data_IF_168544919758
#
_entry.id   IF_168544919758
#
_cell.length_a   1.000
_cell.length_b   1.000
_cell.length_c   1.000
_cell.angle_alpha   90.00
_cell.angle_beta   90.00
_cell.angle_gamma   90.00
#
_symmetry.space_group_name_H-M   'P 1'
#
loop_
_entity.id
_entity.type
_entity.pdbx_description
1 polymer ?
#
# COMPACT_ATOMS: atom_id res chain seq x y z
N UNK A 1 9.07 -24.40 -24.36
CA UNK A 1 9.53 -22.69 -23.93
C UNK A 1 8.10 -21.83 -24.27
N UNK A 2 6.94 -21.50 -23.44
CA UNK A 2 5.88 -21.01 -23.92
C UNK A 2 6.26 -19.07 -23.99
N UNK A 3 6.61 -18.75 -24.87
CA UNK A 3 7.02 -17.48 -25.05
C UNK A 3 5.42 -16.28 -24.31
N UNK A 4 5.60 -15.99 -23.22
CA UNK A 4 4.91 -14.33 -22.39
C UNK A 4 4.12 -14.22 -23.96
N UNK A 5 2.99 -13.60 -23.73
CA UNK A 5 2.62 -12.56 -25.00
C UNK A 5 3.08 -10.66 -24.50
N UNK A 6 2.73 -9.83 -25.42
CA UNK A 6 3.70 -8.96 -25.33
C UNK A 6 2.80 -7.94 -23.95
N UNK A 7 1.48 -8.01 -23.95
CA UNK A 7 0.66 -7.92 -22.81
C UNK A 7 1.14 -8.26 -21.16
N UNK A 8 1.52 -9.33 -21.32
CA UNK A 8 1.98 -9.39 -20.03
C UNK A 8 3.52 -9.50 -20.00
N UNK A 9 4.24 -9.32 -20.62
CA UNK A 9 5.53 -8.35 -20.53
C UNK A 9 5.45 -6.93 -20.66
N UNK A 10 4.44 -6.08 -21.25
CA UNK A 10 4.42 -5.02 -20.72
C UNK A 10 3.31 -4.88 -19.13
N UNK A 11 3.51 -5.30 -18.78
CA UNK A 11 2.80 -5.89 -17.36
C UNK A 11 3.71 -5.92 -16.17
N UNK A 12 4.80 -6.71 -16.62
CA UNK A 12 5.94 -7.53 -16.08
C UNK A 12 6.70 -6.01 -16.11
N UNK A 13 7.03 -5.40 -17.17
CA UNK A 13 7.82 -4.05 -17.55
C UNK A 13 7.70 -2.78 -16.92
N UNK A 14 6.50 -2.33 -15.98
CA UNK A 14 5.96 -1.31 -15.68
C UNK A 14 5.51 -1.23 -13.99
N UNK A 15 6.06 -2.51 -13.24
CA UNK A 15 6.55 -2.33 -11.76
C UNK A 15 8.25 -1.70 -11.41
N UNK A 16 7.87 -0.04 -11.90
CA UNK A 16 8.93 0.99 -11.74
C UNK A 16 8.57 0.41 -9.75
N UNK A 17 9.66 0.01 -8.98
CA UNK A 17 9.63 0.23 -7.51
C UNK A 17 10.08 1.55 -7.09
N UNK A 18 9.07 2.08 -6.82
CA UNK A 18 8.83 3.30 -6.46
C UNK A 18 8.95 3.40 -5.15
N UNK A 19 9.89 4.75 -5.08
CA UNK A 19 10.62 5.00 -3.20
C UNK A 19 9.28 6.00 -2.91
N UNK A 20 8.82 5.69 -2.06
CA UNK A 20 7.68 6.60 -1.30
C UNK A 20 8.47 7.00 0.18
N UNK A 21 8.28 8.77 0.56
CA UNK A 21 8.59 9.27 2.01
C UNK A 21 7.12 9.09 2.46
N UNK A 22 7.56 8.40 4.11
CA UNK A 22 6.12 8.51 4.53
C UNK A 22 6.29 9.24 6.12
N UNK A 23 5.64 10.52 6.12
CA UNK A 23 6.18 11.43 7.42
C UNK A 23 4.96 11.27 7.96
N UNK A 24 5.01 10.97 9.91
CA UNK A 24 3.25 10.99 9.79
C UNK A 24 3.89 12.26 11.12
N UNK A 25 2.83 13.18 10.99
CA UNK A 25 2.83 14.24 12.01
C UNK A 25 1.67 14.39 12.69
N UNK A 26 1.72 14.79 14.12
CA UNK A 26 0.66 15.13 14.85
C UNK A 26 0.22 16.32 14.55
N UNK A 27 -1.07 16.63 14.37
CA UNK A 27 -1.93 17.63 13.92
C UNK A 27 -2.45 18.03 15.63
N UNK A 28 -1.96 19.14 16.10
CA UNK A 28 -2.27 19.78 17.23
C UNK A 28 -3.74 20.59 17.19
N UNK A 29 -4.45 20.75 18.83
CA UNK A 29 -5.55 21.23 18.89
C UNK A 29 -5.92 22.81 17.98
N UNK A 30 -4.55 23.49 17.95
CA UNK A 30 -5.01 24.22 17.03
C UNK A 30 -5.08 24.16 15.73
N UNK A 31 -4.88 22.69 15.08
CA UNK A 31 -4.80 22.95 13.70
C UNK A 31 -3.74 23.06 12.89
N UNK A 32 -2.44 23.06 13.65
CA UNK A 32 -0.95 23.07 13.07
C UNK A 32 -1.16 21.57 13.32
N UNK A 33 0.41 21.61 12.66
CA UNK A 33 1.40 20.71 12.39
C UNK A 33 2.39 20.89 14.12
N UNK A 34 2.54 19.59 15.13
CA UNK A 34 3.33 19.55 15.77
C UNK A 34 4.52 20.00 15.63
N UNK A 35 5.72 20.76 16.48
CA UNK A 35 6.48 21.54 16.19
C UNK A 35 7.25 20.50 17.20
N UNK A 36 8.93 20.70 16.58
CA UNK A 36 9.65 19.83 17.60
C UNK A 36 10.07 18.61 16.41
N UNK A 37 10.39 17.15 18.24
CA UNK A 37 10.83 16.11 17.59
C UNK A 37 9.74 15.06 17.76
N UNK A 38 8.69 15.09 16.85
CA UNK A 38 7.11 14.72 17.07
C UNK A 38 6.71 14.09 15.47
N UNK A 39 7.42 14.42 14.55
CA UNK A 39 7.59 13.53 13.34
C UNK A 39 8.26 12.00 13.22
N UNK A 40 7.65 11.40 12.64
CA UNK A 40 8.09 9.94 12.00
C UNK A 40 8.52 10.22 10.95
N UNK A 41 9.11 9.53 10.57
CA UNK A 41 9.47 9.44 9.12
C UNK A 41 10.10 8.31 8.75
N UNK A 42 9.56 7.54 7.71
CA UNK A 42 10.33 6.13 6.78
C UNK A 42 10.47 6.21 5.53
N UNK A 43 10.91 5.25 4.63
CA UNK A 43 11.54 5.10 3.28
C UNK A 43 10.73 3.77 3.50
N UNK A 44 9.81 3.92 2.50
CA UNK A 44 9.27 2.65 1.89
C UNK A 44 9.07 2.78 0.13
N UNK A 45 10.05 1.21 -0.20
CA UNK A 45 9.69 0.24 -1.73
C UNK A 45 8.46 -0.21 -2.07
N UNK A 46 8.00 0.64 -2.77
CA UNK A 46 6.67 0.55 -2.94
C UNK A 46 6.92 -1.14 -4.27
N UNK A 47 5.77 -1.98 -4.46
CA UNK A 47 6.17 -2.53 -5.77
C UNK A 47 4.78 -1.91 -6.74
N UNK A 48 3.91 -1.24 -6.27
CA UNK A 48 3.42 -0.28 -7.36
C UNK A 48 2.83 0.56 -6.81
N UNK A 49 2.96 1.52 -7.66
CA UNK A 49 2.36 3.08 -8.39
C UNK A 49 1.64 3.43 -7.38
N UNK A 50 1.52 4.11 -6.17
CA UNK A 50 0.44 4.50 -5.03
C UNK A 50 -0.29 5.98 -5.85
N UNK A 51 0.20 6.84 -6.17
CA UNK A 51 -0.64 7.77 -6.98
C UNK A 51 -1.51 7.12 -8.21
N UNK A 52 -0.74 6.18 -8.51
CA UNK A 52 -1.59 5.55 -10.03
C UNK A 52 -2.33 4.75 -9.30
N UNK A 53 -2.34 4.32 -8.33
CA UNK A 53 -3.67 3.34 -7.20
C UNK A 53 -4.93 4.06 -6.73
N UNK A 54 -4.65 5.43 -6.56
CA UNK A 54 -5.45 6.54 -6.24
C UNK A 54 -5.96 7.59 -7.87
N UNK A 55 -5.25 7.31 -8.16
CA UNK A 55 -6.04 8.02 -9.62
C UNK A 55 -7.16 6.90 -10.21
N UNK A 56 -6.98 5.58 -9.98
CA UNK A 56 -7.91 4.50 -10.68
C UNK A 56 -9.04 4.13 -9.73
N UNK A 57 -8.40 3.95 -8.37
CA UNK A 57 -9.63 4.06 -7.52
C UNK A 57 -10.94 5.05 -7.53
N UNK A 58 -12.16 3.90 -7.83
CA UNK A 58 -13.58 4.56 -8.04
C UNK A 58 -13.83 5.41 -6.95
N UNK A 59 -14.53 6.69 -7.57
CA UNK A 59 -14.91 7.77 -6.30
C UNK A 59 -16.26 7.35 -5.51
N UNK A 60 -17.21 5.93 -6.21
CA UNK A 60 -18.34 5.52 -5.41
C UNK A 60 -18.15 4.15 -4.47
N UNK A 61 -17.20 4.45 -4.06
CA UNK A 61 -16.92 3.24 -2.76
C UNK A 61 -17.82 3.70 -1.95
N UNK A 62 -18.07 5.24 -1.45
CA UNK A 62 -18.88 5.43 -0.09
C UNK A 62 -17.19 6.29 1.06
N UNK A 63 -16.25 6.17 0.26
CA UNK A 63 -14.80 6.88 1.16
C UNK A 63 -14.70 7.91 0.60
N UNK A 64 -14.37 8.87 1.52
CA UNK A 64 -14.13 10.20 1.52
C UNK A 64 -12.29 10.20 0.39
N UNK A 65 -12.55 11.10 0.39
CA UNK A 65 -10.65 11.30 -0.46
C UNK A 65 -9.53 11.02 0.33
N UNK A 66 -9.40 11.19 1.66
CA UNK A 66 -8.80 10.89 2.90
C UNK A 66 -8.74 9.18 3.43
N UNK A 67 -9.77 8.78 3.42
CA UNK A 67 -10.02 7.78 3.82
C UNK A 67 -9.72 6.27 2.69
N UNK A 68 -9.65 7.12 0.94
CA UNK A 68 -9.57 6.15 -0.09
C UNK A 68 -7.91 6.19 -0.23
N UNK A 69 -6.84 7.60 0.08
CA UNK A 69 -5.55 7.60 0.28
C UNK A 69 -5.32 6.57 1.55
N UNK A 70 -6.00 6.71 2.49
CA UNK A 70 -5.36 5.67 3.74
C UNK A 70 -5.51 4.23 3.57
N UNK A 71 -6.74 3.89 2.84
CA UNK A 71 -6.70 2.62 2.65
C UNK A 71 -6.02 2.23 1.37
N UNK A 72 -5.39 2.83 0.41
CA UNK A 72 -4.28 1.99 -0.53
C UNK A 72 -3.12 2.28 0.21
N UNK A 73 -2.52 3.25 0.91
CA UNK A 73 -1.04 3.32 1.67
C UNK A 73 -1.36 2.27 2.39
N UNK A 74 -2.19 2.41 2.98
CA UNK A 74 -2.48 0.91 4.38
C UNK A 74 -2.22 -0.37 3.31
N UNK A 75 -3.15 -0.96 2.22
CA UNK A 75 -2.91 -2.07 1.99
C UNK A 75 -1.24 -2.14 1.45
N UNK A 76 -0.74 -1.70 0.76
CA UNK A 76 0.12 -1.22 -0.22
C UNK A 76 1.47 -1.69 0.97
N UNK A 77 1.46 -1.07 2.14
CA UNK A 77 2.25 -1.20 3.46
C UNK A 77 2.19 -2.57 3.99
N UNK A 78 0.91 -3.20 4.04
CA UNK A 78 0.71 -4.68 4.61
C UNK A 78 1.28 -5.23 3.86
N UNK A 79 0.74 -5.42 2.27
CA UNK A 79 1.55 -5.84 1.29
C UNK A 79 2.77 -6.57 1.19
N UNK A 80 3.59 -5.11 0.85
CA UNK A 80 4.70 -5.10 0.99
C UNK A 80 5.64 -5.86 2.14
N UNK A 81 5.29 -5.34 3.29
CA UNK A 81 5.31 -5.59 4.63
C UNK A 81 5.61 -7.57 4.50
N UNK A 82 4.86 -7.90 4.68
CA UNK A 82 4.12 -9.44 4.36
C UNK A 82 4.81 -9.94 3.18
N UNK A 83 5.03 -10.13 2.32
CA UNK A 83 5.77 -10.44 1.40
C UNK A 83 7.51 -10.15 1.08
N UNK A 84 7.89 -9.29 2.02
CA UNK A 84 9.33 -9.18 2.41
C UNK A 84 9.65 -10.43 3.52
N UNK A 85 8.66 -10.84 4.16
CA UNK A 85 9.04 -12.15 5.11
C UNK A 85 8.20 -13.40 4.35
N UNK A 86 7.78 -13.41 3.29
CA UNK A 86 6.89 -14.61 2.85
C UNK A 86 8.31 -15.98 3.11
N UNK A 87 9.24 -15.62 2.51
CA UNK A 87 10.27 -16.93 3.07
C UNK A 87 10.91 -17.23 4.01
N UNK A 88 10.72 -16.87 5.09
CA UNK A 88 10.97 -16.80 6.81
C UNK A 88 9.61 -17.50 7.67
N UNK A 89 9.88 -18.86 7.36
CA UNK A 89 9.11 -20.15 7.60
C UNK A 89 8.53 -19.57 9.36
N UNK A 90 9.38 -19.07 10.16
CA UNK A 90 9.28 -18.55 11.67
C UNK A 90 9.02 -17.01 11.90
N UNK A 91 8.90 -16.42 10.90
CA UNK A 91 8.40 -14.82 10.98
C UNK A 91 7.30 -14.87 11.61
N UNK A 92 6.87 -13.98 12.32
CA UNK A 92 5.10 -13.40 13.00
C UNK A 92 4.23 -13.46 11.89
N UNK A 93 5.04 -12.57 10.57
CA UNK A 93 4.41 -12.17 9.82
C UNK A 93 3.67 -13.47 9.43
N UNK A 94 4.77 -14.33 9.04
CA UNK A 94 4.28 -15.89 7.78
C UNK A 94 3.20 -16.79 8.66
N UNK A 95 2.80 -16.60 9.94
CA UNK A 95 1.87 -17.07 10.71
C UNK A 95 0.58 -16.34 10.54
N UNK A 96 0.80 -15.07 10.63
CA UNK A 96 -0.55 -14.63 10.59
C UNK A 96 -1.07 -14.02 8.95
N UNK A 97 -0.35 -14.65 8.02
CA UNK A 97 -0.91 -14.35 6.61
C UNK A 97 -2.11 -14.51 6.47
N UNK A 98 -2.98 -15.92 6.99
CA UNK A 98 -4.08 -16.20 6.54
C UNK A 98 -5.17 -14.93 6.94
N UNK A 99 -4.96 -14.59 7.90
CA UNK A 99 -5.62 -13.52 8.77
C UNK A 99 -5.22 -12.18 7.40
N UNK A 100 -4.30 -11.88 7.52
CA UNK A 100 -3.74 -10.60 6.47
C UNK A 100 -4.54 -11.12 5.22
N UNK A 101 -4.52 -11.56 4.59
CA UNK A 101 -5.24 -12.14 3.19
C UNK A 101 -6.49 -11.74 3.08
N UNK A 102 -7.29 -12.15 4.44
CA UNK A 102 -8.75 -11.58 4.83
C UNK A 102 -9.08 -10.19 4.21
N UNK A 103 -8.07 -9.56 5.25
CA UNK A 103 -7.85 -8.18 5.51
C UNK A 103 -7.39 -7.33 3.77
N UNK A 104 -6.13 -7.74 3.49
CA UNK A 104 -6.04 -7.06 2.31
C UNK A 104 -7.13 -7.06 1.72
N UNK A 105 -7.93 -8.33 1.24
CA UNK A 105 -8.91 -8.56 0.31
C UNK A 105 -10.29 -7.64 0.67
N UNK A 106 -10.18 -7.47 1.74
CA UNK A 106 -11.44 -6.81 2.77
C UNK A 106 -10.98 -4.99 2.15
N UNK A 107 -9.95 -4.33 2.09
CA UNK A 107 -9.65 -3.54 1.79
C UNK A 107 -9.60 -2.44 0.32
N UNK A 108 -9.40 -4.36 -0.39
CA UNK A 108 -9.10 -4.20 -2.29
C UNK A 108 -10.85 -3.81 -2.25
N UNK A 109 -11.66 -4.63 -1.86
CA UNK A 109 -12.63 -4.77 -2.23
C UNK A 109 -13.24 -2.99 -2.09
N UNK A 110 -13.20 -2.80 -1.33
CA UNK A 110 -13.83 -1.32 -0.51
C UNK A 110 -13.21 0.20 -1.42
N UNK A 111 -11.64 -0.39 -2.00
CA UNK A 111 -10.68 0.67 -2.99
C UNK A 111 -11.54 0.70 -4.47
N UNK A 112 -12.44 -0.69 -3.98
CA UNK A 112 -12.75 -0.24 -5.92
C UNK A 112 -11.55 -0.83 -6.83
N UNK A 113 -10.30 -1.48 -6.24
CA UNK A 113 -9.69 -1.94 -7.23
C UNK A 113 -9.70 -2.94 -7.93
N UNK A 114 -9.08 -3.24 -9.46
CA UNK A 114 -9.85 -4.06 -10.54
C UNK A 114 -9.51 -5.45 -10.03
#
# INVERSE_FOLDING_TARGET
MVALSPTAQAAMASSSSQRYRITVTPIEKDGLQCSGRCTIELEHRAQQDWMRLLEIARRNTGLSGDERAAAIVATQLLRDLAQRHAEEPGHPLTVLQPQLDEVLAALESIQGAP
#
